data_IF_498336685998
#
_entry.id   IF_498336685998
#
_cell.length_a   1.000
_cell.length_b   1.000
_cell.length_c   1.000
_cell.angle_alpha   90.00
_cell.angle_beta   90.00
_cell.angle_gamma   90.00
#
_symmetry.space_group_name_H-M   'P 1'
#
loop_
_entity.id
_entity.type
_entity.pdbx_description
1 polymer ?
#
# COMPACT_ATOMS: atom_id res chain seq x y z
N UNK A 1 30.62 -73.25 -3.80
CA UNK A 1 29.42 -72.72 -4.59
C UNK A 1 28.99 -71.79 -3.43
N UNK A 2 28.14 -72.37 -2.56
CA UNK A 2 27.69 -71.50 -1.68
C UNK A 2 28.30 -70.62 -0.61
N UNK A 3 29.36 -71.07 -0.62
CA UNK A 3 30.43 -69.61 0.56
C UNK A 3 30.69 -68.33 -0.70
N UNK A 4 30.29 -68.52 -1.94
CA UNK A 4 30.37 -67.34 -3.12
C UNK A 4 29.28 -66.70 -2.87
N UNK A 5 28.48 -67.27 -2.97
CA UNK A 5 26.93 -66.78 -3.16
C UNK A 5 26.58 -65.98 -1.67
N UNK A 6 26.96 -66.50 -0.67
CA UNK A 6 26.90 -65.71 1.05
C UNK A 6 27.79 -64.43 0.65
N UNK A 7 28.69 -64.36 0.75
CA UNK A 7 29.65 -63.41 0.18
C UNK A 7 29.46 -62.11 -0.46
N UNK A 8 28.54 -62.77 -1.63
CA UNK A 8 27.77 -61.61 -2.66
C UNK A 8 26.30 -61.24 -2.37
N UNK A 9 25.22 -62.24 -1.53
CA UNK A 9 24.45 -61.42 -0.99
C UNK A 9 24.70 -60.08 0.29
N UNK A 10 26.01 -60.66 0.51
CA UNK A 10 26.13 -60.07 2.01
C UNK A 10 26.69 -58.39 1.45
N UNK A 11 27.34 -58.39 0.07
CA UNK A 11 27.91 -57.09 -0.43
C UNK A 11 26.39 -56.09 -0.80
N UNK A 12 25.57 -57.09 -1.83
CA UNK A 12 24.40 -56.14 -1.67
C UNK A 12 23.86 -55.87 -1.21
N UNK A 13 23.23 -56.48 0.81
CA UNK A 13 22.42 -55.71 1.25
C UNK A 13 23.47 -54.80 1.79
N UNK A 14 24.91 -54.54 2.35
CA UNK A 14 25.29 -53.83 2.72
C UNK A 14 25.76 -52.44 1.66
N UNK A 15 25.58 -52.83 0.44
CA UNK A 15 25.02 -51.84 -0.40
C UNK A 15 23.95 -50.94 -0.54
N UNK A 16 22.97 -51.69 -0.05
CA UNK A 16 21.40 -51.25 -0.02
C UNK A 16 21.14 -50.72 1.20
N UNK A 17 21.82 -51.14 2.16
CA UNK A 17 21.82 -50.59 3.79
C UNK A 17 22.40 -48.93 3.81
N UNK A 18 23.80 -48.49 3.31
CA UNK A 18 24.41 -48.01 3.00
C UNK A 18 23.97 -46.44 2.00
N UNK A 19 23.35 -47.09 0.76
CA UNK A 19 21.90 -46.31 -0.04
C UNK A 19 20.75 -46.20 0.66
N UNK A 20 20.70 -46.52 1.56
CA UNK A 20 19.73 -45.82 2.28
C UNK A 20 20.20 -44.38 3.72
N UNK A 21 21.02 -44.60 3.95
CA UNK A 21 21.69 -43.72 4.83
C UNK A 21 21.95 -42.16 4.39
N UNK A 22 21.99 -42.13 3.28
CA UNK A 22 22.17 -40.96 2.20
C UNK A 22 20.73 -39.91 1.85
N UNK A 23 20.00 -40.34 2.44
CA UNK A 23 18.68 -39.89 2.10
C UNK A 23 18.34 -38.95 3.70
N UNK A 24 18.91 -39.08 4.57
CA UNK A 24 18.43 -38.30 5.82
C UNK A 24 19.53 -37.22 5.83
N UNK A 25 19.11 -36.52 4.45
CA UNK A 25 19.05 -34.75 4.38
C UNK A 25 18.27 -33.95 5.82
N UNK A 26 18.82 -33.03 5.97
CA UNK A 26 18.16 -32.18 6.81
C UNK A 26 17.01 -31.67 6.19
N UNK A 27 15.61 -32.18 6.26
CA UNK A 27 14.33 -31.73 5.96
C UNK A 27 13.68 -30.32 6.27
N UNK A 28 14.47 -29.66 7.70
CA UNK A 28 14.16 -27.88 7.95
C UNK A 28 14.12 -27.05 7.17
N UNK A 29 13.18 -26.99 5.88
CA UNK A 29 13.38 -25.81 5.11
C UNK A 29 12.66 -24.60 5.78
N UNK A 30 12.19 -24.51 7.36
CA UNK A 30 11.87 -23.06 7.59
C UNK A 30 12.90 -22.50 7.63
N UNK A 31 12.78 -21.24 6.57
CA UNK A 31 13.48 -20.00 6.62
C UNK A 31 13.00 -18.83 7.49
N UNK A 32 13.82 -18.33 7.95
CA UNK A 32 13.72 -17.38 8.80
C UNK A 32 14.14 -15.91 8.24
N UNK A 33 13.03 -15.16 7.72
CA UNK A 33 13.25 -14.27 7.00
C UNK A 33 13.44 -12.92 8.00
N UNK A 34 14.69 -12.24 8.04
CA UNK A 34 15.60 -11.34 8.62
C UNK A 34 15.42 -9.91 8.07
N UNK A 35 15.47 -9.71 6.77
CA UNK A 35 15.46 -9.18 5.85
C UNK A 35 14.53 -8.12 5.47
N UNK A 36 12.86 -8.74 5.23
CA UNK A 36 11.87 -8.16 5.27
C UNK A 36 10.96 -8.92 6.23
N UNK A 37 9.75 -7.76 6.14
CA UNK A 37 8.21 -7.87 6.69
C UNK A 37 7.63 -9.33 6.17
N UNK A 38 7.16 -9.74 7.03
CA UNK A 38 6.20 -11.24 6.67
C UNK A 38 4.78 -10.61 7.94
N UNK A 39 3.58 -11.18 7.14
CA UNK A 39 2.51 -11.39 8.37
C UNK A 39 3.13 -11.86 9.50
N UNK A 40 4.16 -12.83 9.71
CA UNK A 40 4.54 -13.58 10.87
C UNK A 40 5.29 -12.27 11.51
N UNK A 41 6.10 -11.67 11.37
CA UNK A 41 6.97 -10.77 11.96
C UNK A 41 6.65 -9.45 12.23
N UNK A 42 5.81 -8.77 11.67
CA UNK A 42 5.18 -7.62 11.17
C UNK A 42 3.03 -7.10 10.91
N UNK A 43 2.62 -6.16 12.00
CA UNK A 43 3.09 -5.80 13.30
C UNK A 43 3.11 -6.71 14.30
N UNK A 44 4.49 -6.08 15.07
CA UNK A 44 4.48 -7.39 16.72
C UNK A 44 4.70 -6.38 17.59
N UNK A 45 4.61 -4.91 17.36
CA UNK A 45 4.58 -4.06 18.52
C UNK A 45 3.45 -2.62 18.14
N UNK A 46 3.86 -1.88 19.02
CA UNK A 46 2.25 -1.00 19.26
C UNK A 46 3.04 0.19 18.19
N UNK A 47 4.57 0.51 18.46
CA UNK A 47 5.30 1.07 17.05
C UNK A 47 5.17 0.82 16.18
N UNK A 48 5.00 -0.70 15.87
CA UNK A 48 4.79 -0.82 14.37
C UNK A 48 3.24 -0.79 14.05
N UNK A 49 2.32 -0.62 14.78
CA UNK A 49 1.08 -0.32 13.93
C UNK A 49 1.22 1.12 13.81
N UNK A 50 1.53 1.90 14.76
CA UNK A 50 1.41 3.39 14.36
C UNK A 50 2.44 3.43 12.43
N UNK A 51 3.49 2.53 12.40
CA UNK A 51 4.02 2.94 11.14
C UNK A 51 3.21 2.47 10.25
N UNK A 52 2.09 1.52 9.99
CA UNK A 52 1.27 1.10 9.63
C UNK A 52 0.32 2.27 9.01
N UNK A 53 0.36 3.44 9.54
CA UNK A 53 -0.52 4.78 9.04
C UNK A 53 0.35 5.34 8.01
N UNK A 54 1.65 5.17 8.13
CA UNK A 54 2.46 6.00 6.94
C UNK A 54 2.13 5.91 5.47
N UNK A 55 1.27 5.49 4.63
CA UNK A 55 1.00 5.00 3.09
C UNK A 55 -0.22 6.18 3.39
N UNK A 56 -1.27 6.25 4.61
CA UNK A 56 -2.33 7.24 4.39
C UNK A 56 -1.67 8.49 4.52
N UNK A 57 -0.35 9.20 5.34
CA UNK A 57 0.14 10.35 5.50
C UNK A 57 0.30 10.64 3.81
N UNK A 58 1.43 10.01 3.44
CA UNK A 58 2.09 10.16 1.90
C UNK A 58 0.60 10.41 0.88
N UNK A 59 -0.23 9.50 1.04
CA UNK A 59 -1.55 9.88 0.25
C UNK A 59 -1.96 10.93 0.54
N UNK A 60 -2.46 11.74 1.74
CA UNK A 60 -2.35 13.03 2.50
C UNK A 60 -1.90 14.00 1.57
N UNK A 61 -0.13 13.67 1.93
CA UNK A 61 0.49 14.75 1.41
C UNK A 61 0.10 14.57 -0.35
N UNK A 62 -0.11 13.93 -0.90
CA UNK A 62 0.19 13.53 -2.56
C UNK A 62 -1.30 14.16 -2.74
N UNK A 63 -2.15 14.30 -2.04
CA UNK A 63 -3.68 14.78 -2.52
C UNK A 63 -3.42 16.65 -2.39
N UNK A 64 -2.56 17.08 -1.26
CA UNK A 64 -2.63 18.30 -1.27
C UNK A 64 -1.16 18.87 -2.39
N UNK A 65 -0.51 18.19 -2.52
CA UNK A 65 0.84 19.17 -2.58
C UNK A 65 0.65 19.54 -4.36
N UNK A 66 0.20 18.95 -5.56
CA UNK A 66 -0.28 19.42 -7.10
C UNK A 66 -1.34 18.70 -7.29
N UNK A 67 -2.46 18.79 -6.40
CA UNK A 67 -3.67 18.26 -7.15
C UNK A 67 -4.67 19.05 -6.14
N UNK A 68 -4.99 19.16 -5.41
CA UNK A 68 -6.62 19.67 -4.27
C UNK A 68 -5.89 21.41 -4.26
N UNK A 69 -4.30 21.31 -3.48
CA UNK A 69 -4.45 23.04 -3.42
C UNK A 69 -4.29 23.61 -5.11
N UNK A 70 -3.67 23.12 -6.40
CA UNK A 70 -3.82 24.09 -7.69
C UNK A 70 -5.25 23.89 -8.08
N UNK A 71 -6.24 22.55 -7.42
CA UNK A 71 -7.42 23.06 -8.26
C UNK A 71 -8.55 23.90 -7.37
N UNK A 72 -8.01 24.56 -6.15
CA UNK A 72 -8.56 25.55 -5.08
C UNK A 72 -8.34 26.44 -5.76
N UNK A 73 -6.87 26.56 -5.71
CA UNK A 73 -6.34 28.09 -5.54
C UNK A 73 -6.22 28.68 -7.13
N UNK A 74 -5.89 28.01 -8.50
CA UNK A 74 -6.07 28.44 -9.97
C UNK A 74 -7.43 29.14 -10.24
N UNK A 75 -8.53 28.73 -9.69
CA UNK A 75 -10.11 29.26 -10.17
C UNK A 75 -9.89 30.42 -9.14
N UNK A 76 -9.45 31.27 -8.36
CA UNK A 76 -9.31 32.52 -7.19
C UNK A 76 -8.49 33.75 -7.82
N UNK A 77 -9.05 34.69 -7.52
CA UNK A 77 -8.16 36.15 -7.80
C UNK A 77 -6.42 35.90 -6.67
N UNK A 78 -6.26 35.27 -6.09
CA UNK A 78 -5.23 34.63 -5.36
C UNK A 78 -3.91 34.55 -5.91
N UNK A 79 -4.20 33.43 -6.99
CA UNK A 79 -2.67 33.11 -7.53
C UNK A 79 -3.34 32.98 -9.07
N UNK A 80 -2.36 33.58 -9.92
CA UNK A 80 -2.38 33.35 -11.40
C UNK A 80 -0.86 32.47 -12.10
N UNK A 81 -0.87 31.78 -12.57
CA UNK A 81 0.37 31.09 -13.60
C UNK A 81 0.30 31.52 -14.65
N UNK A 82 0.68 33.02 -15.04
CA UNK A 82 0.94 33.80 -16.20
C UNK A 82 1.92 33.18 -17.27
N UNK A 83 1.22 32.29 -18.54
CA UNK A 83 2.40 31.97 -19.52
C UNK A 83 3.12 32.77 -20.00
N UNK A 84 4.50 32.45 -19.92
CA UNK A 84 5.46 33.35 -20.62
C UNK A 84 6.39 32.66 -21.24
N UNK A 85 5.97 33.44 -22.72
CA UNK A 85 6.12 32.72 -24.15
C UNK A 85 5.88 31.15 -24.05
N UNK A 86 6.59 29.92 -24.27
CA UNK A 86 6.18 28.75 -23.81
C UNK A 86 6.39 28.21 -22.28
N UNK A 87 6.57 28.58 -21.61
CA UNK A 87 7.45 28.27 -19.87
C UNK A 87 5.64 28.87 -19.24
N UNK A 88 5.17 27.68 -18.70
CA UNK A 88 3.83 27.16 -17.50
C UNK A 88 3.00 27.02 -18.50
N UNK A 89 2.82 27.34 -19.90
CA UNK A 89 1.39 26.64 -20.29
C UNK A 89 0.91 25.63 -20.28
N UNK A 90 1.70 24.21 -20.23
CA UNK A 90 1.30 23.02 -19.70
C UNK A 90 0.17 22.62 -20.02
N UNK A 91 -0.31 22.80 -21.45
CA UNK A 91 -1.68 22.58 -21.88
C UNK A 91 -2.57 23.43 -21.69
N UNK A 92 -2.57 24.59 -21.28
CA UNK A 92 -3.18 25.65 -20.68
C UNK A 92 -4.08 25.31 -19.70
N UNK A 93 -3.58 24.53 -18.69
CA UNK A 93 -4.09 23.76 -17.85
C UNK A 93 -4.57 24.61 -16.51
N UNK A 94 -3.74 25.85 -16.17
CA UNK A 94 -3.64 26.53 -15.20
C UNK A 94 -5.02 28.00 -15.76
N UNK A 95 -4.49 28.59 -17.45
CA UNK A 95 -5.13 29.30 -17.72
C UNK A 95 -6.95 28.81 -17.85
N UNK A 96 -6.83 27.55 -17.92
CA UNK A 96 -8.45 27.21 -18.42
C UNK A 96 -8.85 27.15 -16.88
N UNK A 97 -8.50 26.91 -15.69
CA UNK A 97 -8.80 27.09 -14.68
C UNK A 97 -9.32 28.65 -13.92
N UNK A 98 -8.04 29.38 -14.45
CA UNK A 98 -8.65 30.98 -13.94
C UNK A 98 -9.23 31.65 -14.87
N UNK A 99 -9.77 31.50 -15.99
CA UNK A 99 -10.93 31.79 -16.78
C UNK A 99 -12.42 31.16 -16.85
N UNK A 100 -12.32 30.14 -15.77
CA UNK A 100 -13.71 29.00 -15.46
C UNK A 100 -14.23 28.64 -16.81
N UNK A 101 -13.05 27.77 -17.37
CA UNK A 101 -13.24 27.42 -18.91
C UNK A 101 -13.17 25.93 -19.13
N UNK A 102 -13.15 24.88 -17.57
CA UNK A 102 -13.00 23.83 -17.45
C UNK A 102 -13.95 22.69 -17.91
N UNK A 103 -13.75 21.29 -17.85
CA UNK A 103 -14.69 20.31 -18.02
C UNK A 103 -14.54 19.52 -16.54
N UNK A 104 -15.07 18.61 -16.93
CA UNK A 104 -14.87 17.44 -15.82
C UNK A 104 -13.75 16.62 -16.29
N UNK A 105 -13.00 16.40 -17.66
CA UNK A 105 -11.92 15.48 -18.03
C UNK A 105 -10.93 16.42 -17.75
N UNK A 106 -11.06 18.24 -17.05
CA UNK A 106 -10.16 18.79 -17.10
C UNK A 106 -8.99 17.68 -16.34
N UNK A 107 -7.23 17.87 -16.41
CA UNK A 107 -6.57 16.86 -15.50
C UNK A 107 -6.37 17.36 -13.99
N UNK A 108 -6.48 18.68 -14.07
CA UNK A 108 -6.66 19.32 -12.40
C UNK A 108 -7.64 18.63 -11.32
N UNK A 109 -8.89 18.62 -12.15
CA UNK A 109 -10.40 17.90 -11.37
C UNK A 109 -10.12 16.39 -11.50
N UNK A 110 -9.82 16.01 -12.29
CA UNK A 110 -8.95 14.29 -12.40
C UNK A 110 -8.30 13.98 -11.25
N UNK A 111 -6.92 14.74 -11.36
CA UNK A 111 -5.91 14.40 -10.38
C UNK A 111 -6.42 14.52 -9.04
N UNK A 112 -7.69 15.43 -9.13
CA UNK A 112 -7.87 15.58 -7.06
C UNK A 112 -9.01 14.51 -7.05
N UNK A 113 -9.48 14.23 -7.65
CA UNK A 113 -10.31 13.37 -7.40
C UNK A 113 -9.97 11.36 -7.45
N UNK A 114 -9.27 11.28 -8.07
CA UNK A 114 -8.11 10.26 -8.38
C UNK A 114 -7.44 10.23 -6.84
N UNK A 115 -6.47 11.18 -6.63
CA UNK A 115 -5.76 11.15 -5.05
C UNK A 115 -6.51 10.68 -3.89
N UNK A 116 -7.81 11.95 -3.85
CA UNK A 116 -8.67 11.99 -2.55
C UNK A 116 -9.03 10.17 -2.88
N UNK A 117 -9.50 9.80 -3.61
CA UNK A 117 -10.02 8.42 -3.85
C UNK A 117 -8.98 7.12 -3.72
N UNK A 118 -7.73 7.13 -3.98
CA UNK A 118 -6.47 6.79 -3.34
C UNK A 118 -6.68 6.84 -1.73
N UNK A 119 -6.51 7.87 -1.36
CA UNK A 119 -6.38 8.21 0.26
C UNK A 119 -7.31 7.24 0.74
N UNK A 120 -8.76 7.15 0.59
CA UNK A 120 -9.65 6.39 1.02
C UNK A 120 -9.61 5.03 1.37
N UNK A 121 -8.97 4.40 -0.59
CA UNK A 121 -8.93 3.30 -0.34
C UNK A 121 -7.65 2.80 0.18
N UNK A 122 -6.58 3.38 0.24
CA UNK A 122 -5.58 3.28 1.38
C UNK A 122 -5.70 3.16 3.13
N UNK A 123 -6.30 4.13 3.11
CA UNK A 123 -7.41 3.90 4.71
C UNK A 123 -8.23 2.38 4.55
N UNK A 124 -8.97 1.97 3.93
CA UNK A 124 -9.73 1.00 3.84
C UNK A 124 -9.05 -0.11 4.18
N UNK A 125 -7.36 -0.27 2.82
CA UNK A 125 -7.01 -1.48 3.01
C UNK A 125 -6.15 -1.75 4.53
N UNK A 126 -5.56 -0.08 4.70
CA UNK A 126 -4.82 -0.45 6.25
C UNK A 126 -5.90 -0.61 7.16
N UNK A 127 -7.21 -0.43 7.18
CA UNK A 127 -8.08 -1.30 8.23
C UNK A 127 -8.26 -2.46 8.20
N UNK A 128 -8.33 -2.99 7.03
CA UNK A 128 -8.78 -4.67 6.77
C UNK A 128 -7.75 -5.30 7.04
N UNK A 129 -6.15 -4.70 7.09
CA UNK A 129 -4.97 -5.26 7.83
C UNK A 129 -4.99 -5.82 9.24
N UNK A 130 -5.93 -4.60 9.91
CA UNK A 130 -5.79 -4.46 11.84
C UNK A 130 -6.83 -5.38 11.92
N UNK A 131 -8.13 -5.73 11.13
CA UNK A 131 -8.89 -6.50 11.51
C UNK A 131 -8.04 -8.18 12.01
N UNK A 132 -7.53 -8.73 11.42
CA UNK A 132 -6.72 -9.85 11.46
C UNK A 132 -5.98 -9.70 12.79
N UNK A 133 -5.38 -8.60 13.12
CA UNK A 133 -4.22 -8.45 14.37
C UNK A 133 -5.36 -8.90 15.83
N UNK A 134 -4.39 -8.89 16.90
CA UNK A 134 -4.68 -9.11 17.81
C UNK A 134 -5.33 -7.61 18.53
N UNK A 135 -6.02 -8.07 19.65
CA UNK A 135 -6.87 -6.96 20.20
C UNK A 135 -6.27 -6.21 21.27
N UNK A 136 -5.06 -5.11 21.38
CA UNK A 136 -4.45 -4.24 22.08
C UNK A 136 -5.25 -2.78 22.24
N UNK A 137 -4.67 -1.98 23.27
CA UNK A 137 -4.85 -0.48 22.94
C UNK A 137 -3.92 0.40 21.75
N UNK A 138 -3.31 -0.48 21.31
CA UNK A 138 -2.22 0.04 19.92
C UNK A 138 -3.44 0.35 18.69
N UNK A 139 -3.48 -0.97 19.11
CA UNK A 139 -4.82 -1.18 17.75
C UNK A 139 -5.89 -0.28 17.90
N UNK A 140 -6.51 -0.35 18.76
CA UNK A 140 -8.05 0.64 19.12
C UNK A 140 -7.37 2.19 18.69
N UNK A 141 -6.23 2.49 18.94
CA UNK A 141 -5.80 3.68 18.92
C UNK A 141 -5.43 3.87 17.32
N UNK A 142 -4.55 3.34 16.94
CA UNK A 142 -4.58 3.60 15.16
C UNK A 142 -5.75 3.22 14.11
N UNK A 143 -6.70 2.56 14.46
CA UNK A 143 -8.04 2.31 14.02
C UNK A 143 -8.64 3.67 14.30
N UNK A 144 -8.43 4.29 15.03
CA UNK A 144 -9.41 5.30 15.97
C UNK A 144 -9.05 6.50 14.61
N UNK A 145 -7.64 6.48 14.63
CA UNK A 145 -6.29 7.46 13.66
C UNK A 145 -7.00 7.33 12.19
N UNK A 146 -6.63 6.08 11.58
CA UNK A 146 -7.08 5.80 10.05
C UNK A 146 -8.73 6.05 9.98
N UNK A 147 -9.66 6.30 10.43
CA UNK A 147 -11.09 6.12 10.77
C UNK A 147 -11.17 8.16 10.41
N UNK A 148 -10.32 8.27 11.34
CA UNK A 148 -10.32 9.86 11.13
C UNK A 148 -9.74 10.67 10.19
N UNK A 149 -8.85 9.99 9.28
CA UNK A 149 -8.07 10.16 8.22
C UNK A 149 -8.75 9.76 7.10
N UNK A 150 -9.56 8.95 7.21
CA UNK A 150 -10.45 8.72 6.06
C UNK A 150 -11.47 9.85 5.93
N UNK A 151 -11.92 9.96 7.18
CA UNK A 151 -13.15 10.89 7.38
C UNK A 151 -12.96 12.54 6.51
N UNK A 152 -11.47 12.49 7.00
CA UNK A 152 -10.86 14.11 6.78
C UNK A 152 -10.76 13.78 5.00
N UNK A 153 -10.54 12.65 4.20
CA UNK A 153 -10.52 12.68 3.00
C UNK A 153 -11.77 13.02 2.45
N UNK A 154 -13.11 12.35 3.11
CA UNK A 154 -14.34 12.34 2.21
C UNK A 154 -14.69 14.25 2.65
N UNK A 155 -14.46 14.88 3.55
CA UNK A 155 -14.52 15.77 3.95
C UNK A 155 -13.88 16.71 2.79
N UNK A 156 -13.23 16.74 2.36
CA UNK A 156 -12.27 17.55 1.12
C UNK A 156 -12.86 16.83 0.11
N UNK A 157 -13.36 15.24 -0.26
CA UNK A 157 -14.13 15.09 -1.72
C UNK A 157 -15.20 15.84 -2.00
N UNK A 158 -16.19 15.73 -1.13
CA UNK A 158 -17.72 16.37 -0.72
C UNK A 158 -17.17 18.11 -0.79
N UNK A 159 -16.40 18.78 0.10
CA UNK A 159 -16.30 20.37 -0.22
C UNK A 159 -16.17 20.09 -1.45
N UNK A 160 -14.89 19.54 -2.70
CA UNK A 160 -14.76 19.62 -4.05
C UNK A 160 -15.70 19.45 -4.76
N UNK A 161 -16.48 18.12 -4.70
CA UNK A 161 -17.00 17.78 -5.84
C UNK A 161 -18.64 17.57 -5.12
N UNK A 162 -18.72 17.87 -3.94
CA UNK A 162 -20.46 17.85 -3.52
C UNK A 162 -20.35 15.75 -3.16
N UNK A 163 -21.61 15.72 -3.34
CA UNK A 163 -22.29 14.49 -3.58
C UNK A 163 -21.03 12.84 -3.85
N UNK A 164 -20.28 12.35 -3.32
CA UNK A 164 -19.16 11.67 -3.43
C UNK A 164 -19.95 9.82 -3.59
N UNK A 165 -19.18 9.01 -3.81
CA UNK A 165 -19.51 7.61 -3.45
C UNK A 165 -19.01 7.36 -2.20
N UNK A 166 -19.86 6.58 -1.49
CA UNK A 166 -19.14 6.28 0.30
C UNK A 166 -18.27 4.89 0.41
N UNK A 167 -17.78 4.70 0.26
CA UNK A 167 -16.83 3.27 0.10
C UNK A 167 -16.03 3.37 1.56
N UNK A 168 -16.35 2.17 2.10
CA UNK A 168 -15.80 1.99 3.77
C UNK A 168 -15.23 0.93 3.44
N UNK A 169 -15.20 0.05 2.64
CA UNK A 169 -14.81 -1.39 2.93
C UNK A 169 -13.58 -1.56 1.58
N UNK A 170 -12.35 -2.68 1.74
CA UNK A 170 -11.27 -2.71 0.68
C UNK A 170 -11.55 -3.74 0.24
#
# INVERSE_FOLDING_TARGET
MKSFVMKLNCIYIAGALAFTLNFTGCTNLDEKVYSSYTDENFPSSPEQYASMTGPIYVAAQKLFDNNLYELQEMGTDEIIVPTRGGDWYDGGRYVDMHYHIWTPSHILIKNAWDSGFSGIGTCNQVLSQFEALPDNDGKIQTISEIKVMRAWFYFYMMDTFGGVPIVTKF
#
